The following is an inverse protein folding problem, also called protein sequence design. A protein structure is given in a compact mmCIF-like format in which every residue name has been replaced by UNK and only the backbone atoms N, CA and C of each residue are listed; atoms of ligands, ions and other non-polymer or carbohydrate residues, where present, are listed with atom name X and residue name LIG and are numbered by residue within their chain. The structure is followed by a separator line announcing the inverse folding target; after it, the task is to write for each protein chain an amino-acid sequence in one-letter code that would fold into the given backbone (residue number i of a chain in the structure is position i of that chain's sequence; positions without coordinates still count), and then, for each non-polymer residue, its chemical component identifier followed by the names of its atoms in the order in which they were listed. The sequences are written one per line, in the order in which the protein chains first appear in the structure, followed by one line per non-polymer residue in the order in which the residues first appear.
data_IF_133259306783
#
_entry.id   IF_133259306783
#
_cell.length_a   1.000
_cell.length_b   1.000
_cell.length_c   1.000
_cell.angle_alpha   90.00
_cell.angle_beta   90.00
_cell.angle_gamma   90.00
#
_symmetry.space_group_name_H-M   'P 1'
#
loop_
_entity.id
_entity.type
_entity.pdbx_description
1 polymer ?
#
# COMPACT_ATOMS: atom_id res chain seq x y z
N UNK A 1 5.13 13.01 14.15
CA UNK A 1 6.74 13.43 14.09
C UNK A 1 7.45 12.32 14.76
N UNK A 2 8.55 11.72 14.04
CA UNK A 2 9.59 10.35 14.20
C UNK A 2 10.88 10.77 14.92
N UNK A 3 10.79 10.36 16.10
CA UNK A 3 12.62 10.72 16.68
C UNK A 3 13.39 9.51 15.96
N UNK A 4 14.50 10.08 15.10
CA UNK A 4 15.11 9.25 13.62
C UNK A 4 16.54 9.68 14.32
N UNK A 5 18.29 9.16 14.17
CA UNK A 5 19.17 9.58 14.71
C UNK A 5 18.96 10.71 15.68
N UNK A 6 18.24 11.06 16.86
CA UNK A 6 18.21 11.82 17.80
C UNK A 6 17.62 13.43 17.09
N UNK A 7 16.98 13.00 15.98
CA UNK A 7 16.37 14.03 15.23
C UNK A 7 14.85 14.16 15.22
N UNK A 8 13.95 15.05 15.44
CA UNK A 8 12.71 14.86 14.64
C UNK A 8 12.56 14.92 13.70
N UNK A 9 12.06 14.45 12.85
CA UNK A 9 11.49 14.70 11.54
C UNK A 9 10.18 13.94 10.85
N UNK A 10 9.57 14.38 9.58
CA UNK A 10 8.18 14.20 9.19
C UNK A 10 8.96 12.79 8.07
N UNK A 11 8.59 11.75 7.57
CA UNK A 11 8.62 10.47 6.80
C UNK A 11 8.67 11.35 5.40
N UNK A 12 9.90 11.10 4.67
CA UNK A 12 9.77 11.15 3.51
C UNK A 12 8.72 10.62 2.51
N UNK A 13 8.19 11.02 1.48
CA UNK A 13 6.93 10.05 0.52
C UNK A 13 7.69 8.80 0.17
N UNK A 14 8.98 8.76 -0.06
CA UNK A 14 9.17 8.05 -0.21
C UNK A 14 8.99 6.52 1.10
N UNK A 15 9.29 7.01 1.97
CA UNK A 15 9.01 6.01 3.46
C UNK A 15 7.87 5.56 3.77
N UNK A 16 7.10 6.76 3.20
CA UNK A 16 5.30 6.53 3.20
C UNK A 16 4.83 5.19 2.52
N UNK A 17 5.24 5.23 0.92
CA UNK A 17 5.10 4.71 0.07
C UNK A 17 5.57 2.89 0.48
N UNK A 18 6.77 2.50 1.19
CA UNK A 18 7.30 1.60 1.68
C UNK A 18 5.95 1.00 2.39
N UNK A 19 5.92 2.18 3.21
CA UNK A 19 5.02 1.83 4.60
C UNK A 19 3.60 1.05 4.05
N UNK A 20 2.90 1.75 3.16
CA UNK A 20 1.84 1.54 2.42
C UNK A 20 2.13 -0.10 1.92
N UNK A 21 3.64 -0.47 1.32
CA UNK A 21 3.88 -1.49 0.52
C UNK A 21 4.01 -1.11 -0.64
N UNK A 22 4.04 0.11 -1.55
CA UNK A 22 4.28 0.14 -2.84
C UNK A 22 5.56 -0.67 -3.23
N UNK A 23 6.01 -0.75 -4.42
CA UNK A 23 7.15 -1.57 -4.96
C UNK A 23 8.29 -0.42 -4.58
N UNK A 24 9.31 -0.63 -4.84
CA UNK A 24 10.84 0.72 -4.79
C UNK A 24 10.96 1.48 -6.54
N UNK A 25 10.44 0.77 -6.98
CA UNK A 25 10.39 1.53 -8.31
C UNK A 25 8.83 2.48 -8.26
N UNK A 26 8.12 2.72 -7.66
CA UNK A 26 6.73 3.50 -7.51
C UNK A 26 6.82 4.75 -7.71
N UNK A 27 6.44 5.32 -9.00
CA UNK A 27 6.91 6.99 -9.17
C UNK A 27 6.14 7.78 -8.31
N UNK A 28 6.71 8.66 -7.74
CA UNK A 28 6.17 9.76 -6.62
C UNK A 28 5.67 10.82 -7.71
N UNK A 29 4.88 11.50 -7.46
CA UNK A 29 4.46 13.04 -7.48
C UNK A 29 5.94 13.83 -7.29
N UNK A 30 5.97 14.57 -7.96
CA UNK A 30 6.93 15.86 -8.01
C UNK A 30 6.64 16.32 -6.53
N UNK A 31 5.09 16.96 -6.30
CA UNK A 31 5.03 17.74 -5.12
C UNK A 31 4.62 16.59 -3.63
N UNK A 32 5.35 16.98 -2.65
CA UNK A 32 5.58 16.03 -1.54
C UNK A 32 4.38 16.03 -1.00
N UNK A 33 3.09 17.31 -0.42
CA UNK A 33 2.18 17.41 -0.03
C UNK A 33 1.09 16.52 -0.94
N UNK A 34 1.29 16.68 -2.28
CA UNK A 34 0.47 15.37 -3.10
C UNK A 34 1.07 14.26 -2.33
N UNK A 35 1.92 13.78 -2.42
CA UNK A 35 2.13 12.51 -2.31
C UNK A 35 1.77 12.12 -0.76
N UNK A 36 1.63 13.04 0.16
CA UNK A 36 0.55 12.64 1.86
C UNK A 36 -0.36 12.50 1.52
N UNK A 37 -1.14 13.47 0.98
CA UNK A 37 -2.46 13.20 0.85
C UNK A 37 -2.96 11.55 0.28
N UNK A 38 -2.16 11.38 -0.89
CA UNK A 38 -2.70 9.72 -1.73
C UNK A 38 -2.19 9.32 -0.90
N UNK A 39 -0.80 9.02 -0.25
CA UNK A 39 -0.95 8.00 0.84
C UNK A 39 -1.68 7.81 2.19
N UNK A 40 -1.84 8.88 2.80
CA UNK A 40 -2.57 8.90 3.57
C UNK A 40 -4.17 8.36 3.02
N UNK A 41 -4.54 8.58 2.19
CA UNK A 41 -6.04 8.27 1.26
C UNK A 41 -5.48 6.73 0.27
N UNK A 42 -4.71 5.84 0.24
CA UNK A 42 -4.81 5.27 -0.34
C UNK A 42 -4.74 4.05 0.69
N UNK A 43 -4.66 2.67 0.19
CA UNK A 43 -4.75 1.19 1.28
C UNK A 43 -3.88 1.04 0.87
N UNK A 44 -3.16 -0.08 2.01
CA UNK A 44 -2.15 -0.83 2.19
C UNK A 44 -2.30 -1.96 1.66
N UNK A 45 -1.06 -2.07 0.59
CA UNK A 45 -1.17 -3.45 -0.61
C UNK A 45 -0.44 -4.47 -0.05
N UNK A 46 -0.37 -5.15 0.51
CA UNK A 46 -0.19 -6.84 1.59
C UNK A 46 -1.64 -6.79 1.87
N UNK A 47 -2.16 -5.94 2.43
CA UNK A 47 -3.59 -6.24 3.01
C UNK A 47 -4.82 -6.66 1.67
N UNK A 48 -4.70 -5.84 0.98
CA UNK A 48 -5.56 -5.96 0.06
C UNK A 48 -5.00 -7.14 -1.66
N UNK A 49 -4.02 -7.29 -1.40
CA UNK A 49 -3.25 -8.96 -1.79
C UNK A 49 -4.14 -9.91 -0.71
N UNK A 50 -3.97 -10.30 -0.05
CA UNK A 50 -4.28 -11.12 0.98
C UNK A 50 -5.97 -11.43 0.80
N UNK A 51 -6.56 -10.17 0.77
CA UNK A 51 -8.11 -10.19 0.60
C UNK A 51 -8.38 -10.76 -1.17
N UNK A 52 -7.59 -10.17 -2.00
CA UNK A 52 -7.87 -10.69 -3.62
C UNK A 52 -7.57 -12.05 -3.25
N UNK A 53 -6.53 -12.99 -2.63
CA UNK A 53 -6.09 -14.35 -2.71
C UNK A 53 -7.94 -14.95 -2.08
N UNK A 54 -7.96 -14.47 -1.42
CA UNK A 54 -9.34 -14.97 -0.75
C UNK A 54 -10.75 -15.56 -1.79
N UNK A 55 -10.79 -14.03 -1.97
CA UNK A 55 -11.31 -13.64 -3.47
C UNK A 55 -11.18 -15.20 -4.49
N UNK A 56 -10.42 -14.60 -4.98
CA UNK A 56 -9.45 -16.15 -5.64
C UNK A 56 -10.35 -17.18 -5.67
N UNK A 57 -9.75 -18.21 -4.45
CA UNK A 57 -10.20 -19.24 -3.94
C UNK A 57 -11.49 -19.64 -4.00
N UNK A 58 -12.51 -18.40 -3.27
CA UNK A 58 -13.91 -18.38 -3.05
C UNK A 58 -14.77 -18.67 -4.75
N UNK A 59 -13.76 -17.95 -5.63
CA UNK A 59 -14.14 -17.99 -7.06
C UNK A 59 -13.99 -19.41 -7.87
N UNK A 60 -12.87 -19.53 -7.38
CA UNK A 60 -12.13 -21.10 -8.25
C UNK A 60 -12.77 -22.37 -7.39
N UNK A 61 -13.38 -22.25 -6.55
CA UNK A 61 -14.37 -23.03 -5.93
C UNK A 61 -16.04 -23.13 -6.48
N UNK A 62 -16.50 -22.28 -7.27
CA UNK A 62 -17.54 -22.04 -7.54
C UNK A 62 -18.08 -22.91 -8.80
N UNK A 63 -16.93 -22.95 -9.53
CA UNK A 63 -16.63 -23.51 -10.94
C UNK A 63 -16.34 -25.30 -10.69
N UNK A 64 -17.36 -25.95 -10.15
CA UNK A 64 -17.94 -27.16 -10.13
C UNK A 64 -18.63 -27.59 -9.59
N UNK A 65 -20.03 -26.89 -9.81
CA UNK A 65 -21.44 -27.09 -9.33
C UNK A 65 -22.76 -26.04 -10.70
N UNK A 66 -21.68 -25.78 -11.55
CA UNK A 66 -22.76 -25.22 -12.54
C UNK A 66 -22.99 -26.60 -13.29
N UNK A 67 -24.19 -26.73 -12.68
CA UNK A 67 -25.51 -27.74 -13.66
C UNK A 67 -25.50 -27.44 -15.43
#
# INVERSE_FOLDING_TARGET
MYLINERLRRLHPRECARLMGFPESFKLHNRRNVCYKLFGNSVVIPVVKKIFQEIEKSLSNIDLKAA
#
